data_IF_995204980675
#
_entry.id   IF_995204980675
#
_cell.length_a   1.000
_cell.length_b   1.000
_cell.length_c   1.000
_cell.angle_alpha   90.00
_cell.angle_beta   90.00
_cell.angle_gamma   90.00
#
_symmetry.space_group_name_H-M   'P 1'
#
loop_
_entity.id
_entity.type
_entity.pdbx_description
1 polymer ?
#
# COMPACT_ATOMS: atom_id res chain seq x y z
N UNK A 1 -10.33 3.81 -14.15
CA UNK A 1 -9.47 4.22 -13.65
C UNK A 1 -8.52 3.37 -13.07
N UNK A 2 -6.99 3.36 -13.37
CA UNK A 2 -5.78 2.19 -13.47
C UNK A 2 -5.76 1.42 -11.93
N UNK A 3 -5.75 2.29 -10.90
CA UNK A 3 -6.12 2.18 -9.48
C UNK A 3 -7.12 1.06 -8.77
N UNK A 4 -8.06 1.76 -9.34
CA UNK A 4 -9.37 0.30 -8.90
C UNK A 4 -9.20 -0.79 -9.76
N UNK A 5 -8.59 -1.07 -11.04
CA UNK A 5 -8.67 -2.42 -11.31
C UNK A 5 -7.33 -2.69 -10.64
N UNK A 6 -6.33 -2.14 -10.52
CA UNK A 6 -5.14 -2.90 -9.53
C UNK A 6 -5.54 -3.56 -8.19
N UNK A 7 -6.23 -2.74 -7.62
CA UNK A 7 -6.61 -3.30 -6.23
C UNK A 7 -7.44 -4.28 -5.88
N UNK A 8 -8.61 -4.19 -7.48
CA UNK A 8 -9.30 -5.51 -7.17
C UNK A 8 -8.52 -6.97 -7.73
N UNK A 9 -6.94 -6.64 -8.44
CA UNK A 9 -6.56 -7.69 -9.10
C UNK A 9 -5.75 -8.24 -7.83
N UNK A 10 -5.50 -7.35 -6.92
CA UNK A 10 -4.87 -7.85 -5.30
C UNK A 10 -5.50 -8.62 -4.61
N UNK A 11 -7.03 -7.97 -4.23
CA UNK A 11 -7.91 -8.99 -3.76
C UNK A 11 -8.20 -10.80 -3.61
N UNK A 12 -7.58 -11.12 -5.15
CA UNK A 12 -7.08 -12.59 -4.95
C UNK A 12 -6.45 -12.95 -4.62
N UNK A 13 -4.81 -12.32 -3.78
CA UNK A 13 -3.86 -12.71 -4.13
C UNK A 13 -2.50 -12.38 -2.58
N UNK A 14 -3.03 -11.05 -2.27
CA UNK A 14 -2.24 -11.01 -0.63
C UNK A 14 -1.72 -12.02 0.26
N UNK A 15 -2.97 -13.38 0.61
CA UNK A 15 -2.08 -14.19 1.34
C UNK A 15 -1.38 -15.63 1.03
N UNK A 16 -0.95 -15.38 0.11
CA UNK A 16 -0.52 -16.68 -0.65
C UNK A 16 1.12 -16.15 -0.47
N UNK A 17 1.84 -15.49 -0.47
CA UNK A 17 3.27 -14.90 -0.24
C UNK A 17 3.13 -13.78 0.77
N UNK A 18 2.76 -12.71 0.85
CA UNK A 18 2.59 -11.70 1.94
C UNK A 18 1.84 -11.78 3.40
N UNK A 19 2.90 -11.48 4.10
CA UNK A 19 2.44 -12.35 5.75
C UNK A 19 1.60 -10.72 6.31
N UNK A 20 2.51 -9.18 6.05
CA UNK A 20 2.01 -8.22 6.77
C UNK A 20 2.21 -6.94 5.29
N UNK A 21 1.59 -5.60 5.39
CA UNK A 21 1.89 -4.73 4.45
C UNK A 21 1.68 -3.35 5.68
N UNK A 22 2.57 -2.37 5.59
CA UNK A 22 3.16 -1.25 6.19
C UNK A 22 3.13 -0.32 5.19
N UNK A 23 1.92 0.78 5.51
CA UNK A 23 2.48 2.20 4.65
C UNK A 23 2.65 3.04 5.86
N UNK A 24 3.94 3.87 5.54
CA UNK A 24 4.58 5.01 5.97
C UNK A 24 3.75 6.23 5.36
N UNK A 25 3.06 7.47 6.10
CA UNK A 25 2.65 7.87 5.27
C UNK A 25 3.06 9.58 6.20
N UNK A 26 3.38 10.95 5.53
CA UNK A 26 2.99 11.74 6.32
C UNK A 26 1.36 12.74 6.17
N UNK A 27 1.25 13.31 6.95
CA UNK A 27 -0.27 14.31 7.03
C UNK A 27 -0.57 15.21 6.55
N UNK A 28 1.20 15.91 6.45
CA UNK A 28 0.64 17.25 5.51
C UNK A 28 1.65 17.20 4.40
N UNK A 29 3.03 16.45 4.29
CA UNK A 29 3.65 16.73 3.39
C UNK A 29 3.21 16.47 1.77
N UNK A 30 3.36 17.42 0.86
CA UNK A 30 3.44 17.20 -0.24
C UNK A 30 3.55 15.72 -0.81
N UNK A 31 4.66 15.29 -1.05
CA UNK A 31 5.26 14.18 -1.07
C UNK A 31 4.49 12.81 -0.96
N UNK A 32 3.75 13.06 0.44
CA UNK A 32 2.61 12.19 0.99
C UNK A 32 0.62 12.45 0.49
N UNK A 33 0.67 13.02 -0.61
CA UNK A 33 -0.55 13.35 -0.88
C UNK A 33 -1.22 12.25 -1.87
N UNK A 34 -0.12 11.82 -2.95
CA UNK A 34 -1.05 10.55 -3.63
C UNK A 34 -1.25 9.50 -2.94
N UNK A 35 -0.12 9.20 -1.69
CA UNK A 35 -0.83 8.24 -0.60
C UNK A 35 -2.33 8.56 0.17
N UNK A 36 -2.36 9.74 0.45
CA UNK A 36 -3.60 10.18 1.44
C UNK A 36 -4.72 9.68 0.80
N UNK A 37 -4.55 10.03 -0.49
CA UNK A 37 -5.79 10.10 -1.61
C UNK A 37 -6.21 8.90 -1.86
N UNK A 38 -5.04 7.79 -2.11
CA UNK A 38 -4.96 6.05 -2.02
C UNK A 38 -6.08 5.67 -1.34
N UNK A 39 -5.35 6.14 0.09
CA UNK A 39 -5.81 5.45 1.10
C UNK A 39 -7.59 6.21 1.45
N UNK A 40 -7.87 7.10 1.42
CA UNK A 40 -9.23 7.60 1.12
C UNK A 40 -10.56 6.96 0.21
N UNK A 41 -9.38 6.69 -0.62
CA UNK A 41 -10.41 5.99 -2.29
C UNK A 41 -10.56 4.64 -2.10
N UNK A 42 -9.55 4.22 -1.87
CA UNK A 42 -8.75 2.50 -2.12
C UNK A 42 -9.11 1.50 -0.56
N UNK A 43 -8.15 2.12 0.25
CA UNK A 43 -8.24 1.51 1.46
C UNK A 43 -9.12 0.11 1.88
N UNK A 44 -10.63 1.17 1.96
CA UNK A 44 -11.68 0.06 2.40
C UNK A 44 -12.28 -0.89 1.71
N UNK A 45 -12.05 -0.92 0.28
CA UNK A 45 -12.16 -1.64 -0.51
C UNK A 45 -10.65 -2.67 -0.33
N UNK A 46 -9.92 -2.86 -0.31
CA UNK A 46 -8.46 -3.41 -0.24
C UNK A 46 -8.93 -4.08 1.33
N UNK A 47 -9.18 -3.81 1.97
CA UNK A 47 -9.39 -4.24 3.43
C UNK A 47 -10.31 -5.20 3.63
N UNK A 48 -11.59 -4.99 2.95
CA UNK A 48 -12.81 -5.64 2.54
C UNK A 48 -12.68 -6.99 1.69
N UNK A 49 -11.70 -7.06 1.02
CA UNK A 49 -11.77 -8.24 -0.24
C UNK A 49 -10.42 -8.65 0.95
N UNK A 50 -9.35 -8.02 1.85
CA UNK A 50 -8.70 -8.78 2.29
C UNK A 50 -9.07 -9.21 4.05
N UNK A 51 -9.75 -9.44 4.89
CA UNK A 51 -10.42 -9.17 6.36
C UNK A 51 -9.22 -9.43 7.05
N UNK A 52 -8.62 -10.98 6.98
CA UNK A 52 -7.55 -11.52 7.99
C UNK A 52 -5.90 -11.04 7.36
N UNK A 53 -5.81 -10.13 6.58
CA UNK A 53 -4.70 -9.63 6.03
C UNK A 53 -4.20 -8.38 6.73
N UNK A 54 -3.57 -8.08 7.83
CA UNK A 54 -2.84 -7.19 8.42
C UNK A 54 -2.02 -6.05 7.32
N UNK A 55 -3.07 -5.07 7.24
CA UNK A 55 -2.66 -3.56 6.24
C UNK A 55 -2.15 -2.63 7.93
N UNK A 56 -1.20 -2.05 7.61
CA UNK A 56 -0.75 -1.43 8.79
C UNK A 56 -0.40 -0.26 8.14
N UNK A 57 -1.54 0.95 8.84
CA UNK A 57 -1.21 2.38 8.01
C UNK A 57 -0.28 2.92 9.30
N UNK A 58 0.54 3.51 9.13
CA UNK A 58 1.67 4.36 9.77
C UNK A 58 2.02 5.89 9.59
N UNK A 59 1.34 7.14 10.17
CA UNK A 59 1.03 8.21 10.05
C UNK A 59 2.54 9.08 11.17
N UNK A 60 3.20 9.22 9.97
CA UNK A 60 4.25 9.87 11.25
C UNK A 60 4.47 11.73 10.60
N UNK A 61 4.85 12.80 11.22
CA UNK A 61 5.55 13.58 10.65
C UNK A 61 6.81 14.03 10.05
N UNK A 62 7.11 14.24 8.83
CA UNK A 62 8.08 14.47 8.17
C UNK A 62 8.91 13.37 7.64
N UNK A 63 8.14 12.10 7.57
CA UNK A 63 8.74 10.86 7.03
C UNK A 63 8.24 11.04 5.51
N UNK A 64 9.53 10.40 4.72
CA UNK A 64 8.92 9.89 3.49
C UNK A 64 8.17 8.81 3.54
N UNK A 65 7.04 8.55 2.31
CA UNK A 65 5.86 7.85 2.56
C UNK A 65 6.78 6.75 1.71
N UNK A 66 6.46 5.25 2.34
CA UNK A 66 7.40 4.28 2.48
C UNK A 66 6.83 3.19 2.39
N UNK A 67 6.26 1.92 1.41
CA UNK A 67 5.60 0.98 1.65
C UNK A 67 6.88 -0.43 1.90
N UNK A 68 6.07 -1.01 2.88
CA UNK A 68 6.66 -2.06 3.64
C UNK A 68 6.06 -3.21 3.20
N UNK A 69 6.14 -4.33 2.60
CA UNK A 69 5.81 -5.81 2.19
C UNK A 69 6.69 -6.63 2.92
N UNK A 70 6.04 -7.45 4.09
CA UNK A 70 6.85 -8.87 4.80
C UNK A 70 6.24 -10.20 3.96
N UNK A 71 6.96 -10.32 2.90
CA UNK A 71 7.27 -12.18 3.04
C UNK A 71 7.06 -13.26 3.87
N UNK A 72 6.68 -14.29 3.49
CA UNK A 72 7.17 -15.54 4.40
C UNK A 72 8.90 -15.41 4.86
N UNK A 73 9.29 -16.30 6.05
CA UNK A 73 10.42 -16.38 6.05
C UNK A 73 11.57 -15.12 6.83
N UNK A 74 10.47 -14.13 7.15
CA UNK A 74 11.08 -13.00 7.81
C UNK A 74 11.60 -12.11 6.77
N UNK A 75 11.61 -12.34 5.26
CA UNK A 75 12.01 -11.37 4.08
C UNK A 75 11.11 -10.08 4.57
N UNK A 76 11.80 -9.15 4.02
CA UNK A 76 11.06 -7.66 3.76
C UNK A 76 11.71 -6.93 2.80
N UNK A 77 10.34 -6.47 2.06
CA UNK A 77 10.73 -5.49 0.62
C UNK A 77 10.83 -3.90 1.53
N UNK A 78 10.90 -2.78 0.92
CA UNK A 78 10.66 -1.55 1.12
C UNK A 78 10.60 -1.03 0.18
N UNK A 79 9.68 0.04 -0.73
CA UNK A 79 9.56 0.45 -2.17
C UNK A 79 9.21 1.64 -1.64
N UNK A 80 9.74 2.86 -2.08
CA UNK A 80 9.43 4.53 -1.67
C UNK A 80 8.32 4.91 -2.46
N UNK A 81 7.53 6.02 -1.54
CA UNK A 81 5.90 6.18 -2.47
C UNK A 81 5.98 7.65 -2.60
N UNK A 82 7.38 8.27 -2.54
CA UNK A 82 7.26 9.81 -2.46
C UNK A 82 6.98 10.22 -3.79
N UNK A 83 6.16 10.94 -3.68
CA UNK A 83 5.91 11.95 -5.07
C UNK A 83 4.88 11.51 -5.97
N UNK A 84 4.30 10.02 -5.47
CA UNK A 84 3.26 8.80 -6.60
C UNK A 84 2.03 9.52 -6.11
N UNK A 85 1.38 9.61 -7.82
CA UNK A 85 0.32 9.74 -7.77
C UNK A 85 -0.55 8.31 -7.28
N UNK A 86 -1.67 8.39 -7.61
CA UNK A 86 -2.65 7.38 -6.98
C UNK A 86 -2.59 5.93 -7.32
N UNK A 87 -2.66 6.06 -8.59
CA UNK A 87 -2.44 5.25 -10.00
C UNK A 87 -0.73 4.69 -9.87
N UNK A 88 0.07 5.24 -9.86
CA UNK A 88 1.41 4.68 -9.24
C UNK A 88 1.42 3.93 -7.80
N UNK A 89 1.15 4.37 -7.08
CA UNK A 89 1.08 4.05 -5.32
C UNK A 89 0.33 2.54 -5.85
N UNK A 90 -0.80 2.53 -6.13
CA UNK A 90 -2.01 1.10 -7.07
C UNK A 90 -0.46 0.51 -7.61
N UNK A 91 0.25 0.66 -8.47
CA UNK A 91 1.00 0.12 -9.43
C UNK A 91 2.25 -0.71 -8.47
N UNK A 92 2.78 0.27 -7.89
CA UNK A 92 4.00 -0.35 -6.69
C UNK A 92 3.00 -1.17 -6.02
N UNK A 93 1.84 -1.03 -5.49
CA UNK A 93 1.37 -2.05 -4.50
C UNK A 93 0.97 -3.47 -5.31
N UNK A 94 0.66 -3.22 -6.62
CA UNK A 94 0.56 -4.59 -7.23
C UNK A 94 2.34 -5.35 -7.67
N UNK A 95 3.30 -4.30 -8.22
CA UNK A 95 4.65 -5.35 -8.41
C UNK A 95 5.21 -5.79 -6.96
N UNK A 96 4.69 -5.63 -5.41
CA UNK A 96 4.80 -6.07 -4.15
C UNK A 96 3.83 -7.35 -4.01
N UNK A 97 2.85 -7.64 -4.34
CA UNK A 97 2.01 -9.00 -4.30
C UNK A 97 1.83 -9.79 -5.35
N UNK A 98 2.83 -9.57 -6.37
CA UNK A 98 2.90 -10.56 -7.56
C UNK A 98 4.66 -10.85 -7.23
#
# INVERSE_FOLDING_TARGET
KMAAAAVRGIGGGLGLRLRELRIHLCQRSDGSRGVREFIEQHYVTLKKANPDFPILIRECSGVQPKLWARYEFGKEKSVPLNNLTVDEVAKALESVVK
#
